data_IF_310247275268
#
_entry.id   IF_310247275268
#
_cell.length_a   1.000
_cell.length_b   1.000
_cell.length_c   1.000
_cell.angle_alpha   90.00
_cell.angle_beta   90.00
_cell.angle_gamma   90.00
#
_symmetry.space_group_name_H-M   'P 1'
#
loop_
_entity.id
_entity.type
_entity.pdbx_description
1 polymer ?
#
# COMPACT_ATOMS: atom_id res chain seq x y z
N UNK A 1 18.30 9.56 -11.44
CA UNK A 1 16.85 9.61 -11.28
C UNK A 1 16.97 9.33 -9.46
N UNK A 2 16.53 9.94 -9.07
CA UNK A 2 15.90 9.53 -7.62
C UNK A 2 14.71 9.61 -7.29
N UNK A 3 14.01 8.66 -6.51
CA UNK A 3 13.16 8.14 -5.77
C UNK A 3 12.49 9.00 -4.40
N UNK A 4 11.58 9.63 -4.56
CA UNK A 4 10.87 10.70 -3.17
C UNK A 4 9.89 10.37 -2.94
N UNK A 5 9.40 10.80 -1.36
CA UNK A 5 7.90 10.14 -0.72
C UNK A 5 7.61 11.27 -0.82
N UNK A 6 6.67 12.24 -1.37
CA UNK A 6 5.85 13.19 -1.11
C UNK A 6 4.36 12.61 -0.31
N UNK A 7 4.18 13.05 0.75
CA UNK A 7 3.18 12.74 1.99
C UNK A 7 2.12 14.21 2.09
N UNK A 8 1.20 13.84 1.96
CA UNK A 8 -0.12 14.75 2.06
C UNK A 8 -1.28 14.42 3.00
N UNK A 9 -1.85 15.29 4.04
CA UNK A 9 -2.90 14.43 4.71
C UNK A 9 -4.14 14.79 3.97
N UNK A 10 -5.21 13.75 4.04
CA UNK A 10 -6.40 13.75 3.44
C UNK A 10 -7.44 14.20 3.97
N UNK A 11 -8.36 15.03 3.25
CA UNK A 11 -9.74 15.21 4.45
C UNK A 11 -10.78 14.87 3.33
N UNK A 12 -11.35 13.33 3.71
CA UNK A 12 -12.25 12.68 3.09
C UNK A 12 -13.75 12.78 3.53
N UNK A 13 -14.36 12.73 3.43
CA UNK A 13 -15.91 13.31 3.65
C UNK A 13 -16.47 12.00 4.48
N UNK A 14 -17.56 11.95 5.00
CA UNK A 14 -17.52 10.26 5.95
C UNK A 14 -18.43 9.56 4.95
N UNK A 15 -18.46 9.51 3.62
CA UNK A 15 -19.20 8.35 2.70
C UNK A 15 -17.47 7.93 2.21
N UNK A 16 -16.79 8.72 2.06
CA UNK A 16 -15.45 8.29 1.64
C UNK A 16 -14.70 7.79 2.27
N UNK A 17 -14.54 8.39 3.86
CA UNK A 17 -13.98 7.49 5.00
C UNK A 17 -14.58 6.04 4.99
N UNK A 18 -15.80 5.24 4.71
CA UNK A 18 -16.26 4.17 4.70
C UNK A 18 -15.87 3.89 3.31
N UNK A 19 -15.57 4.41 2.22
CA UNK A 19 -14.97 3.64 1.26
C UNK A 19 -13.05 3.41 1.33
N UNK A 20 -12.12 4.30 2.11
CA UNK A 20 -11.23 4.06 2.65
C UNK A 20 -10.95 2.84 3.22
N UNK A 21 -11.77 2.71 4.46
CA UNK A 21 -11.69 1.85 5.34
C UNK A 21 -12.13 0.47 4.96
N UNK A 22 -13.37 0.39 3.69
CA UNK A 22 -13.51 -0.63 2.96
C UNK A 22 -12.35 -1.59 2.20
N UNK A 23 -11.34 -0.15 1.28
CA UNK A 23 -10.00 -1.00 0.58
C UNK A 23 -9.07 -1.17 1.64
N UNK A 24 -8.78 -1.09 2.94
CA UNK A 24 -8.18 -1.02 3.85
C UNK A 24 -8.39 -2.48 4.41
N UNK A 25 -10.12 -2.42 4.46
CA UNK A 25 -10.56 -3.86 4.52
C UNK A 25 -9.82 -5.56 4.04
N UNK A 26 -10.27 -4.59 2.19
CA UNK A 26 -9.94 -5.61 1.27
C UNK A 26 -8.33 -5.90 1.62
N UNK A 27 -7.28 -4.85 1.38
CA UNK A 27 -6.22 -5.05 1.41
C UNK A 27 -5.64 -6.38 2.87
N UNK A 28 -6.57 -6.40 4.03
CA UNK A 28 -6.23 -6.87 4.94
C UNK A 28 -6.35 -8.60 4.75
N UNK A 29 -8.31 -8.56 3.87
CA UNK A 29 -8.70 -9.94 3.64
C UNK A 29 -7.70 -10.71 2.78
N UNK A 30 -7.08 -9.70 1.49
CA UNK A 30 -6.11 -10.68 0.98
C UNK A 30 -5.38 -11.20 1.31
N UNK A 31 -4.27 -10.35 2.09
CA UNK A 31 -3.50 -10.32 2.99
C UNK A 31 -3.61 -12.23 3.66
N UNK A 32 -4.95 -12.07 4.03
CA UNK A 32 -5.24 -12.90 5.24
C UNK A 32 -5.53 -14.30 4.84
N UNK A 33 -5.98 -14.66 3.87
CA UNK A 33 -6.81 -15.01 2.78
C UNK A 33 -5.12 -15.73 2.35
N UNK A 34 -4.73 -15.08 1.72
CA UNK A 34 -3.26 -15.81 1.29
C UNK A 34 -2.69 -16.39 2.23
N UNK A 35 -2.11 -15.76 3.34
CA UNK A 35 -1.44 -16.35 4.00
C UNK A 35 -2.33 -17.32 4.66
N UNK A 36 -3.31 -18.06 4.88
CA UNK A 36 -4.20 -19.40 5.07
C UNK A 36 -4.35 -19.83 3.84
N UNK A 37 -3.61 -20.02 2.81
CA UNK A 37 -3.38 -20.65 1.26
C UNK A 37 -2.15 -21.45 1.76
N UNK A 38 -0.78 -20.53 1.75
CA UNK A 38 0.46 -20.61 2.20
C UNK A 38 0.54 -21.56 3.33
N UNK A 39 -0.23 -21.48 4.47
CA UNK A 39 -0.39 -22.39 5.55
C UNK A 39 -0.78 -24.02 5.86
N UNK A 40 -1.71 -23.39 4.54
CA UNK A 40 -2.61 -24.93 4.70
C UNK A 40 -1.73 -26.04 3.56
N UNK A 41 -0.94 -25.21 2.54
CA UNK A 41 0.16 -25.85 1.89
C UNK A 41 0.97 -26.72 2.33
N UNK A 42 1.29 -25.95 3.58
CA UNK A 42 2.85 -25.79 4.31
C UNK A 42 2.48 -27.46 5.11
N UNK A 43 1.68 -26.93 5.94
CA UNK A 43 1.04 -28.20 6.68
C UNK A 43 0.30 -29.31 6.18
N UNK A 44 0.34 -29.49 4.81
CA UNK A 44 0.00 -30.33 3.93
C UNK A 44 1.28 -31.04 3.05
N UNK A 45 2.68 -30.56 3.80
CA UNK A 45 3.86 -31.29 3.28
C UNK A 45 3.95 -30.37 1.53
N UNK A 46 3.07 -29.63 1.41
CA UNK A 46 3.07 -28.94 -0.34
C UNK A 46 4.32 -27.64 -0.08
N UNK A 47 4.81 -27.49 -1.25
CA UNK A 47 5.68 -25.93 -1.62
C UNK A 47 5.05 -25.19 -2.06
N UNK A 48 4.01 -24.39 -1.37
CA UNK A 48 3.23 -23.46 -2.00
C UNK A 48 3.70 -22.14 -2.49
N UNK A 49 3.72 -21.67 -3.65
CA UNK A 49 3.63 -20.81 -4.22
C UNK A 49 3.38 -19.31 -3.62
N UNK A 50 4.27 -18.73 -2.64
CA UNK A 50 4.06 -17.19 -2.89
C UNK A 50 4.73 -16.16 -3.09
N UNK A 51 4.82 -16.41 -4.15
CA UNK A 51 5.62 -15.44 -5.07
C UNK A 51 4.46 -14.45 -5.31
N UNK A 52 4.52 -13.18 -5.51
CA UNK A 52 3.50 -12.25 -5.71
C UNK A 52 2.48 -12.85 -6.66
N UNK A 53 3.52 -12.80 -8.18
CA UNK A 53 2.61 -13.59 -8.89
C UNK A 53 1.97 -14.90 -8.71
N UNK A 54 2.30 -15.92 -8.42
CA UNK A 54 1.77 -16.77 -7.71
C UNK A 54 0.36 -16.46 -6.66
N UNK A 55 0.98 -15.77 -5.79
CA UNK A 55 -0.16 -15.57 -4.78
C UNK A 55 -1.28 -14.93 -5.56
N UNK A 56 -1.01 -13.65 -6.80
CA UNK A 56 -2.07 -13.25 -7.60
C UNK A 56 -3.13 -14.14 -8.19
N UNK A 57 -2.26 -15.25 -9.06
CA UNK A 57 -2.99 -16.03 -9.37
C UNK A 57 -3.69 -16.77 -8.99
N UNK A 58 -3.57 -17.37 -7.73
CA UNK A 58 -4.17 -18.08 -6.58
C UNK A 58 -5.90 -17.25 -6.44
N UNK A 59 -5.15 -16.13 -6.08
CA UNK A 59 -6.14 -15.04 -5.66
C UNK A 59 -7.33 -14.82 -6.69
N UNK A 60 -6.80 -14.54 -8.43
CA UNK A 60 -7.87 -14.55 -9.02
C UNK A 60 -8.64 -15.50 -9.45
N UNK A 61 -8.40 -16.72 -8.84
CA UNK A 61 -8.77 -18.10 -9.83
C UNK A 61 -10.06 -18.21 -8.20
N UNK A 62 -9.70 -17.79 -7.11
CA UNK A 62 -10.42 -18.19 -5.54
C UNK A 62 -11.35 -16.89 -5.25
N UNK A 63 -11.14 -15.99 -5.97
CA UNK A 63 -11.72 -14.62 -5.19
C UNK A 63 -13.64 -14.57 -5.36
N UNK A 64 -13.84 -15.25 -6.40
CA UNK A 64 -15.62 -15.52 -6.19
C UNK A 64 -15.98 -16.14 -5.09
N UNK A 65 -15.21 -17.02 -4.75
CA UNK A 65 -15.74 -18.07 -3.95
C UNK A 65 -15.03 -17.39 -2.62
N UNK A 66 -14.21 -16.85 -2.25
CA UNK A 66 -13.37 -16.16 -0.92
C UNK A 66 -14.27 -15.07 -0.79
N UNK A 67 -14.30 -14.20 -1.13
CA UNK A 67 -15.02 -12.78 -1.15
C UNK A 67 -16.88 -12.61 -1.47
N UNK A 68 -17.54 -13.70 -0.68
CA UNK A 68 -18.90 -13.89 -0.87
C UNK A 68 -19.36 -13.74 0.70
N UNK A 69 -20.31 -12.92 0.84
CA UNK A 69 -20.88 -13.12 2.11
C UNK A 69 -21.94 -14.45 2.61
N UNK A 70 -22.66 -13.78 3.54
CA UNK A 70 -23.59 -14.93 4.23
C UNK A 70 -24.99 -14.56 3.26
N UNK A 71 -24.70 -13.79 2.69
CA UNK A 71 -26.61 -13.65 1.71
C UNK A 71 -25.80 -14.08 -0.10
N UNK A 72 -24.94 -14.78 -0.17
CA UNK A 72 -24.34 -15.28 -1.21
C UNK A 72 -23.78 -14.19 -2.26
N UNK A 73 -23.69 -12.84 -1.85
CA UNK A 73 -23.87 -11.85 -2.82
C UNK A 73 -21.55 -11.52 -2.63
N UNK A 74 -21.07 -11.87 -3.93
CA UNK A 74 -20.12 -11.38 -4.19
C UNK A 74 -19.52 -9.46 -3.56
N UNK A 75 -18.87 -9.28 -2.83
CA UNK A 75 -18.15 -8.23 -2.46
C UNK A 75 -17.07 -7.87 -3.20
N UNK A 76 -15.75 -8.55 -3.78
CA UNK A 76 -14.70 -8.32 -4.11
C UNK A 76 -14.63 -7.04 -5.11
N UNK A 77 -15.62 -7.02 -6.13
CA UNK A 77 -16.02 -5.72 -6.69
C UNK A 77 -16.25 -4.59 -6.19
N UNK A 78 -16.80 -4.10 -5.05
CA UNK A 78 -16.81 -2.76 -4.47
C UNK A 78 -15.55 -1.59 -4.38
N UNK A 79 -14.08 -2.56 -4.37
CA UNK A 79 -12.77 -2.46 -4.26
C UNK A 79 -11.95 -2.66 -5.10
N UNK A 80 -11.27 -1.09 -5.08
CA UNK A 80 -9.96 -1.48 -6.14
C UNK A 80 -9.59 -2.90 -6.39
N UNK A 81 -8.93 -3.43 -7.00
CA UNK A 81 -8.29 -4.77 -7.98
C UNK A 81 -6.67 -4.09 -6.61
N UNK A 82 -6.19 -2.85 -7.00
CA UNK A 82 -5.08 -2.46 -6.11
C UNK A 82 -4.82 -2.96 -4.51
N UNK A 83 -5.90 -2.70 -3.77
CA UNK A 83 -6.34 -3.05 -2.97
C UNK A 83 -5.86 -4.47 -2.24
N UNK A 84 -6.18 -5.28 -2.97
CA UNK A 84 -6.15 -7.02 -2.82
C UNK A 84 -4.95 -7.01 -2.89
N UNK A 85 -4.43 -6.96 -4.25
CA UNK A 85 -2.88 -6.71 -5.15
C UNK A 85 -1.87 -6.68 -3.61
N UNK A 86 -1.87 -5.31 -3.14
CA UNK A 86 -1.11 -4.59 -2.52
C UNK A 86 -1.17 -5.51 -1.10
N UNK A 87 -2.51 -6.15 -0.66
CA UNK A 87 -2.37 -7.12 0.42
C UNK A 87 -1.72 -8.74 -0.20
N UNK A 88 -1.42 -8.84 -0.94
CA UNK A 88 -0.75 -9.84 -1.75
C UNK A 88 0.76 -9.43 -1.59
N UNK A 89 0.86 -7.97 -2.20
CA UNK A 89 2.66 -7.95 -1.95
C UNK A 89 2.68 -7.96 -0.69
N UNK A 90 2.34 -7.17 0.09
CA UNK A 90 2.48 -7.60 1.57
C UNK A 90 2.91 -8.80 2.23
N UNK A 91 1.87 -9.30 1.79
CA UNK A 91 2.28 -10.94 2.07
C UNK A 91 3.45 -11.55 1.40
N UNK A 92 3.80 -11.64 0.45
CA UNK A 92 4.86 -12.00 -0.24
C UNK A 92 6.15 -11.51 0.00
N UNK A 93 6.31 -10.14 0.24
CA UNK A 93 7.77 -9.66 0.43
C UNK A 93 7.62 -10.03 2.24
N UNK A 94 6.88 -10.14 3.53
CA UNK A 94 6.49 -10.89 4.42
C UNK A 94 7.51 -12.01 4.42
N UNK A 95 6.79 -13.32 3.68
CA UNK A 95 7.32 -14.63 3.58
C UNK A 95 8.55 -14.76 2.69
N UNK A 96 9.12 -13.58 1.98
CA UNK A 96 10.63 -13.65 1.34
C UNK A 96 11.40 -13.42 2.57
N UNK A 97 10.66 -12.04 3.16
CA UNK A 97 11.90 -11.21 4.24
C UNK A 97 12.27 -12.83 5.42
N UNK A 98 11.43 -13.31 5.65
CA UNK A 98 11.10 -14.68 6.95
C UNK A 98 12.16 -15.54 6.14
N UNK A 99 12.24 -15.90 5.00
CA UNK A 99 12.69 -17.01 4.31
C UNK A 99 14.48 -16.69 4.30
N UNK A 100 14.26 -15.42 3.79
CA UNK A 100 16.15 -14.49 4.00
C UNK A 100 16.57 -14.57 5.64
N UNK A 101 15.73 -14.71 6.09
CA UNK A 101 16.34 -14.13 7.55
C UNK A 101 16.10 -15.48 8.26
N UNK A 102 15.74 -16.83 7.83
CA UNK A 102 15.97 -18.30 8.14
C UNK A 102 17.48 -18.31 7.40
N UNK A 103 17.50 -18.16 6.35
CA UNK A 103 18.78 -18.30 5.72
C UNK A 103 19.98 -17.88 5.79
N UNK A 104 19.90 -16.44 7.06
CA UNK A 104 20.92 -15.89 7.53
C UNK A 104 21.63 -15.00 6.35
N UNK A 105 20.72 -15.00 4.87
CA UNK A 105 20.95 -14.20 3.35
C UNK A 105 20.10 -12.72 4.41
N UNK A 106 19.82 -12.28 5.31
CA UNK A 106 19.04 -11.07 5.72
C UNK A 106 20.21 -9.90 6.92
N UNK A 107 20.68 -9.01 6.61
CA UNK A 107 20.94 -8.61 7.85
C UNK A 107 20.13 -7.84 8.82
N UNK A 108 20.55 -7.59 10.27
CA UNK A 108 19.34 -6.80 10.89
C UNK A 108 18.63 -7.93 12.13
N UNK A 109 17.66 -7.65 12.79
CA UNK A 109 17.26 -8.43 13.76
C UNK A 109 16.16 -9.93 12.80
N UNK A 110 15.94 -11.13 13.45
CA UNK A 110 15.40 -11.90 12.71
C UNK A 110 13.92 -11.79 12.38
N UNK A 111 13.53 -12.24 11.38
CA UNK A 111 12.11 -12.12 11.08
C UNK A 111 11.36 -12.97 11.09
N UNK A 112 10.38 -13.44 12.34
CA UNK A 112 9.11 -14.60 12.18
C UNK A 112 8.33 -14.64 10.61
N UNK A 113 8.13 -15.93 10.38
CA UNK A 113 6.90 -16.08 9.85
C UNK A 113 5.25 -15.10 9.88
N UNK A 114 4.72 -14.93 8.89
CA UNK A 114 3.65 -14.11 8.92
C UNK A 114 2.61 -14.01 9.73
N UNK A 115 2.16 -13.28 10.66
CA UNK A 115 0.72 -13.80 11.34
C UNK A 115 -0.48 -12.69 10.81
N UNK A 116 -1.93 -13.45 11.10
CA UNK A 116 -2.95 -13.41 11.07
C UNK A 116 -3.07 -11.23 11.30
N UNK A 117 -3.55 -10.29 10.69
CA UNK A 117 -3.66 -9.14 10.64
C UNK A 117 -5.10 -9.14 11.26
N UNK A 118 -5.33 -8.93 12.60
CA UNK A 118 -6.72 -8.39 13.03
C UNK A 118 -7.22 -6.94 12.58
N UNK A 119 -8.32 -6.62 13.06
CA UNK A 119 -8.59 -5.46 12.79
C UNK A 119 -8.47 -4.18 13.52
N UNK A 120 -8.45 -4.53 14.46
CA UNK A 120 -8.12 -4.05 15.82
C UNK A 120 -6.25 -3.30 15.82
N UNK A 121 -5.37 -3.74 15.58
CA UNK A 121 -4.11 -4.14 15.64
C UNK A 121 -3.47 -3.49 14.12
N UNK A 122 -3.94 -3.98 13.14
CA UNK A 122 -4.24 -3.60 11.62
C UNK A 122 -3.95 -1.77 11.52
N UNK A 123 -2.53 -1.24 11.22
CA UNK A 123 -2.83 0.25 9.82
C UNK A 123 -3.68 -0.18 9.54
N UNK A 124 -4.72 0.51 8.74
CA UNK A 124 -5.08 0.57 7.73
C UNK A 124 -4.61 1.25 6.45
N UNK A 125 -4.43 0.27 5.47
CA UNK A 125 -3.89 0.95 4.76
C UNK A 125 -3.75 0.23 3.31
N UNK A 126 -3.80 0.37 1.98
CA UNK A 126 -3.44 0.07 0.70
C UNK A 126 -2.72 0.92 -0.26
N UNK A 127 -2.74 0.44 -1.26
CA UNK A 127 -2.01 1.27 -2.39
C UNK A 127 -2.56 0.99 -3.82
N UNK A 128 -2.29 2.08 -5.15
CA UNK A 128 -2.10 2.22 -6.27
C UNK A 128 -0.92 2.02 -6.87
N UNK A 129 -0.77 1.20 -8.00
CA UNK A 129 0.57 0.96 -8.46
C UNK A 129 0.03 1.18 -10.06
N UNK A 130 -1.20 0.91 -10.65
CA UNK A 130 -1.71 1.31 -11.79
C UNK A 130 -3.08 1.82 -11.76
N UNK A 131 -3.81 2.46 -13.08
CA UNK A 131 -4.54 2.71 -13.39
C UNK A 131 -4.42 4.39 -13.00
N UNK A 132 -6.18 5.29 -13.25
CA UNK A 132 -6.22 6.47 -13.04
C UNK A 132 -6.25 6.62 -11.33
N UNK A 133 -5.04 7.38 -10.89
CA UNK A 133 -4.93 7.86 -9.42
C UNK A 133 -3.71 8.65 -9.74
N UNK A 134 -3.79 9.76 -8.52
CA UNK A 134 -2.75 10.80 -8.38
C UNK A 134 -3.56 12.21 -8.50
N UNK A 135 -2.57 13.02 -9.47
CA UNK A 135 -3.14 14.61 -9.57
C UNK A 135 -4.28 14.40 -10.44
N UNK A 136 -4.71 15.60 -10.33
CA UNK A 136 -6.31 16.12 -10.59
C UNK A 136 -6.09 17.55 -11.47
N UNK A 137 -5.83 17.39 -12.72
CA UNK A 137 -5.44 18.77 -13.60
C UNK A 137 -6.72 19.61 -12.96
N UNK A 138 -6.11 20.64 -12.91
CA UNK A 138 -7.11 22.31 -12.40
C UNK A 138 -7.38 21.84 -10.99
N UNK A 139 -7.24 20.90 -10.34
CA UNK A 139 -7.08 20.66 -9.24
C UNK A 139 -6.00 20.43 -7.72
N UNK A 140 -5.46 21.32 -7.53
CA UNK A 140 -4.05 21.30 -6.65
C UNK A 140 -4.15 20.47 -5.26
N UNK A 141 -5.48 21.18 -4.96
CA UNK A 141 -5.64 20.46 -3.65
C UNK A 141 -6.43 19.42 -3.76
N UNK A 142 -6.58 18.04 -4.56
CA UNK A 142 -7.22 16.54 -4.52
C UNK A 142 -5.92 15.65 -5.40
N UNK A 143 -7.01 14.34 -4.88
CA UNK A 143 -6.10 13.03 -5.40
C UNK A 143 -7.24 12.76 -6.03
N UNK A 144 -7.24 11.79 -7.13
CA UNK A 144 -8.11 10.60 -7.84
C UNK A 144 -7.64 9.50 -7.06
N UNK A 145 -8.75 8.51 -6.43
CA UNK A 145 -8.25 7.41 -5.58
C UNK A 145 -9.44 6.66 -6.75
N UNK A 146 -9.12 5.64 -7.54
CA UNK A 146 -10.19 4.86 -7.90
C UNK A 146 -11.04 4.17 -6.99
N UNK A 147 -12.29 3.93 -7.77
CA UNK A 147 -13.75 3.44 -6.59
C UNK A 147 -13.80 4.42 -5.54
N UNK A 148 -12.99 5.45 -5.27
CA UNK A 148 -13.72 6.39 -4.11
C UNK A 148 -13.64 7.88 -4.40
N UNK A 149 -12.96 8.07 -5.68
CA UNK A 149 -13.23 9.67 -6.77
C UNK A 149 -11.84 11.04 -5.89
N UNK A 150 -12.75 12.01 -6.07
CA UNK A 150 -11.87 13.15 -5.77
C UNK A 150 -11.60 12.84 -4.53
N UNK A 151 -10.67 12.76 -4.02
CA UNK A 151 -10.67 13.09 -2.58
C UNK A 151 -9.54 14.76 -1.70
N UNK A 152 -10.67 15.73 -1.05
CA UNK A 152 -9.88 16.69 -0.88
C UNK A 152 -8.14 16.60 -0.33
N UNK A 153 -7.15 17.04 -0.36
CA UNK A 153 -6.06 17.24 0.44
C UNK A 153 -5.60 18.72 1.41
N UNK A 154 -5.09 18.20 1.82
CA UNK A 154 -5.04 19.77 3.47
C UNK A 154 -3.93 20.72 2.42
N UNK A 155 -2.85 19.87 1.98
CA UNK A 155 -2.03 20.90 1.11
C UNK A 155 -2.21 20.64 -0.08
N UNK A 156 -1.73 21.58 -1.31
CA UNK A 156 -1.20 21.65 -2.53
C UNK A 156 0.03 20.80 -2.45
N UNK A 157 -1.08 19.79 -3.33
CA UNK A 157 -0.62 18.00 -3.96
C UNK A 157 0.68 18.22 -5.19
N UNK A 158 0.04 19.06 -5.87
CA UNK A 158 0.32 19.78 -7.52
C UNK A 158 1.58 20.09 -6.99
N UNK A 159 1.77 21.46 -6.34
CA UNK A 159 2.84 21.78 -6.19
C UNK A 159 4.30 21.35 -5.65
N UNK A 160 3.75 20.03 -4.42
CA UNK A 160 4.62 19.70 -3.94
C UNK A 160 5.17 18.25 -4.71
N UNK A 161 4.30 17.88 -5.75
CA UNK A 161 5.20 16.53 -6.71
C UNK A 161 5.85 17.44 -7.66
N UNK A 162 5.08 18.70 -8.31
CA UNK A 162 5.81 19.42 -9.74
C UNK A 162 5.50 18.45 -10.79
N UNK A 163 6.71 18.41 -11.55
CA UNK A 163 6.89 17.53 -12.50
C UNK A 163 7.48 15.99 -12.45
N UNK A 164 7.21 15.79 -11.57
CA UNK A 164 7.96 14.68 -10.99
C UNK A 164 6.77 13.61 -11.35
N UNK A 165 6.84 12.06 -11.88
CA UNK A 165 6.45 11.07 -12.20
C UNK A 165 6.32 10.48 -11.29
N UNK A 166 4.28 10.22 -10.76
CA UNK A 166 4.05 9.47 -9.85
C UNK A 166 3.96 7.68 -10.27
N UNK A 167 4.99 6.77 -9.43
CA UNK A 167 4.87 5.59 -9.51
C UNK A 167 3.86 4.91 -8.84
N UNK A 168 3.82 5.17 -7.67
CA UNK A 168 2.48 4.42 -6.62
C UNK A 168 2.01 5.34 -5.59
N UNK A 169 0.90 5.64 -4.90
CA UNK A 169 0.31 6.00 -4.14
C UNK A 169 -0.02 5.23 -3.10
N UNK A 170 0.55 5.20 -1.89
CA UNK A 170 0.05 4.48 -0.73
C UNK A 170 -0.86 5.51 0.06
N UNK A 171 -2.39 4.76 0.46
CA UNK A 171 -3.26 5.49 1.57
C UNK A 171 -3.09 4.98 2.89
N UNK A 172 -3.11 5.30 3.83
CA UNK A 172 -3.01 5.06 5.45
C UNK A 172 -3.91 5.56 6.08
N UNK A 173 -3.70 5.25 7.40
CA UNK A 173 -4.88 5.91 8.89
C UNK A 173 -3.66 5.88 9.52
N UNK A 174 -3.43 6.84 10.45
CA UNK A 174 -2.82 7.33 11.43
C UNK A 174 -3.45 8.18 12.36
N UNK A 175 -3.24 7.86 13.98
CA UNK A 175 -3.58 8.77 14.53
C UNK A 175 -4.99 9.61 14.02
N UNK A 176 -6.08 8.62 13.92
CA UNK A 176 -7.38 8.81 13.30
C UNK A 176 -7.37 9.99 12.06
N UNK A 177 -6.36 9.87 11.75
CA UNK A 177 -6.40 11.20 10.28
C UNK A 177 -5.60 10.18 9.06
N UNK A 178 -6.36 10.45 7.51
CA UNK A 178 -5.85 9.76 6.01
C UNK A 178 -4.69 10.51 5.78
N UNK A 179 -3.84 9.88 4.46
CA UNK A 179 -2.57 10.19 4.78
C UNK A 179 -2.18 9.65 3.07
N UNK A 180 -2.10 10.54 1.66
CA UNK A 180 -1.72 9.52 0.58
C UNK A 180 0.02 10.03 0.46
N UNK A 181 0.76 8.83 0.74
CA UNK A 181 1.90 9.00 0.11
C UNK A 181 2.53 8.61 -1.29
N UNK A 182 3.27 9.71 -1.94
CA UNK A 182 3.50 9.34 -3.33
C UNK A 182 4.61 8.92 -3.69
N UNK A 183 4.94 7.66 -4.09
CA UNK A 183 6.41 7.81 -4.43
C UNK A 183 6.31 8.22 -5.80
N UNK A 184 7.47 9.29 -5.91
CA UNK A 184 7.61 10.01 -7.76
C UNK A 184 9.32 9.65 -7.83
N UNK A 185 8.97 9.73 -8.90
CA UNK A 185 10.65 9.70 -9.46
C UNK A 185 10.99 11.02 -10.09
N UNK A 186 11.61 11.45 -9.57
CA UNK A 186 12.88 13.05 -10.23
C UNK A 186 13.96 12.38 -10.87
N UNK A 187 13.92 13.38 -12.06
CA UNK A 187 15.42 13.43 -12.70
C UNK A 187 16.53 13.98 -11.83
N UNK A 188 17.86 13.26 -11.65
CA UNK A 188 18.73 14.17 -10.80
C UNK A 188 19.19 15.53 -10.89
N UNK A 189 18.24 16.40 -10.00
CA UNK A 189 19.14 17.74 -10.17
C UNK A 189 20.33 17.42 -9.89
N UNK A 190 21.87 18.10 -10.30
CA UNK A 190 22.83 17.84 -9.75
C UNK A 190 22.87 18.19 -8.18
N UNK A 191 23.22 17.84 -7.00
CA UNK A 191 23.67 18.61 -5.89
C UNK A 191 24.29 19.79 -5.98
N UNK A 192 23.56 20.42 -6.05
CA UNK A 192 24.26 21.87 -5.31
C UNK A 192 24.85 21.75 -3.73
N UNK A 193 26.19 22.01 -3.80
CA UNK A 193 26.74 21.22 -2.80
C UNK A 193 26.33 23.21 -1.70
N UNK A 194 25.70 22.64 -0.86
CA UNK A 194 25.35 23.99 -0.28
C UNK A 194 26.53 24.73 0.43
N UNK A 195 26.41 26.13 -0.16
CA UNK A 195 27.73 27.17 0.31
C UNK A 195 28.35 26.76 1.78
N UNK A 196 29.39 26.45 1.36
CA UNK A 196 30.60 26.42 2.31
C UNK A 196 30.85 27.42 2.87
N UNK A 197 29.69 27.32 4.03
CA UNK A 197 29.43 28.86 5.08
C UNK A 197 29.45 28.57 6.52
N UNK A 198 30.54 28.63 7.35
CA UNK A 198 30.90 28.37 8.54
C UNK A 198 29.67 28.09 9.34
N UNK A 199 29.99 27.15 10.54
CA UNK A 199 29.15 26.82 11.66
C UNK A 199 29.03 27.91 12.43
N UNK A 200 27.81 28.50 12.79
CA UNK A 200 27.73 29.27 13.91
C UNK A 200 27.22 28.53 14.89
N UNK A 201 27.77 28.34 15.72
CA UNK A 201 27.54 27.57 16.88
C UNK A 201 26.75 28.85 17.69
N UNK A 202 25.53 28.77 17.93
CA UNK A 202 25.13 29.49 18.81
C UNK A 202 24.81 28.56 20.81
N UNK A 203 25.69 29.35 21.38
CA UNK A 203 25.51 29.02 22.50
C UNK A 203 24.14 29.34 23.90
#
# INVERSE_FOLDING_TARGET
MVLESVKVALDPSPAQERLLLSHAGAARFAFNAGLAHVKAGIDAGAKPEWSLYGLRRWWNSNKDALAVGDDGVIWWAENSKEAYSYGLEALAKGLLNWSKSRKGARKGRKVGFPRFKAKDRATPRFAYTTGCFGLIQGDPKALRLPRIGRVHCMEDVTARVGDARVLRMTVSRRAGRWYASLTVERDDKPVTKPPQGGVVGID
#
